data_IF_647888080037
#
_entry.id   IF_647888080037
#
_cell.length_a   1.000
_cell.length_b   1.000
_cell.length_c   1.000
_cell.angle_alpha   90.00
_cell.angle_beta   90.00
_cell.angle_gamma   90.00
#
_symmetry.space_group_name_H-M   'P 1'
#
loop_
_entity.id
_entity.type
_entity.pdbx_description
1 polymer ?
#
# COMPACT_ATOMS: atom_id res chain seq x y z
N UNK A 1 -4.32 29.10 20.60
CA UNK A 1 -3.04 28.82 20.24
C UNK A 1 -3.75 28.88 18.60
N UNK A 2 -3.62 29.00 17.72
CA UNK A 2 -4.65 29.19 16.31
C UNK A 2 -3.34 28.56 15.73
N UNK A 3 -3.69 26.84 15.12
CA UNK A 3 -2.77 26.64 14.48
C UNK A 3 -2.87 26.92 12.89
N UNK A 4 -2.42 27.84 12.37
CA UNK A 4 -2.18 28.19 11.42
C UNK A 4 -1.77 27.25 10.39
N UNK A 5 -2.46 26.45 9.20
CA UNK A 5 -1.93 25.66 8.22
C UNK A 5 -1.18 25.86 7.44
N UNK A 6 -0.20 26.41 7.63
CA UNK A 6 0.85 26.97 6.16
C UNK A 6 0.77 26.21 5.24
N UNK A 7 0.01 27.06 4.42
CA UNK A 7 -0.24 26.84 2.92
C UNK A 7 0.83 26.40 1.95
N UNK A 8 1.61 27.03 2.32
CA UNK A 8 3.06 26.81 1.48
C UNK A 8 3.82 25.38 1.72
N UNK A 9 3.17 24.46 2.43
CA UNK A 9 3.94 23.04 2.11
C UNK A 9 3.01 21.90 2.27
N UNK A 10 2.42 21.10 1.76
CA UNK A 10 1.87 20.25 1.31
C UNK A 10 2.12 18.51 1.45
N UNK A 11 1.66 17.68 1.77
CA UNK A 11 2.47 16.05 1.50
C UNK A 11 2.35 16.17 -0.11
N UNK A 12 3.49 15.80 -0.27
CA UNK A 12 3.25 14.81 -2.17
C UNK A 12 2.36 13.59 -2.21
N UNK A 13 1.68 13.20 -3.28
CA UNK A 13 1.34 12.29 -4.07
C UNK A 13 1.73 11.05 -5.07
N UNK A 14 1.94 9.86 -4.22
CA UNK A 14 2.29 9.32 -5.20
C UNK A 14 1.23 7.77 -5.65
N UNK A 15 1.10 8.11 -6.91
CA UNK A 15 -0.16 6.76 -7.20
C UNK A 15 0.69 5.90 -7.83
N UNK A 16 0.35 4.23 -7.68
CA UNK A 16 1.08 3.00 -8.71
C UNK A 16 -0.29 2.19 -8.64
N UNK A 17 0.61 1.28 -9.67
CA UNK A 17 -0.38 0.13 -9.82
C UNK A 17 0.51 -1.16 -9.62
N UNK A 18 0.17 -1.94 -8.56
CA UNK A 18 0.71 -3.59 -8.71
C UNK A 18 -0.20 -4.35 -9.34
N UNK A 19 0.19 -5.09 -10.17
CA UNK A 19 -0.53 -6.21 -10.58
C UNK A 19 -0.03 -7.61 -10.80
N UNK A 20 -1.03 -8.61 -9.74
CA UNK A 20 -0.32 -10.55 -9.79
C UNK A 20 -0.82 -10.77 -11.00
N UNK A 21 0.13 -11.95 -11.54
CA UNK A 21 -0.69 -12.96 -12.60
C UNK A 21 -0.43 -14.13 -12.24
N UNK A 22 -1.50 -14.83 -12.60
CA UNK A 22 -1.75 -16.33 -11.96
C UNK A 22 -1.56 -17.06 -13.05
N UNK A 23 -2.27 -18.26 -13.27
CA UNK A 23 -2.17 -19.50 -14.40
C UNK A 23 -3.70 -20.01 -13.78
N UNK A 24 -4.25 -19.86 -14.92
CA UNK A 24 -5.74 -20.35 -15.10
C UNK A 24 -5.61 -21.67 -14.68
N UNK A 25 -7.04 -22.33 -14.37
CA UNK A 25 -7.16 -23.64 -14.14
C UNK A 25 -8.06 -23.98 -13.82
N UNK A 26 -9.12 -25.40 -14.43
CA UNK A 26 -10.11 -25.45 -14.14
C UNK A 26 -10.31 -25.43 -12.61
N UNK A 27 -11.56 -24.95 -12.13
CA UNK A 27 -12.18 -24.92 -11.01
C UNK A 27 -11.93 -26.11 -9.88
N UNK A 28 -12.24 -27.19 -10.55
CA UNK A 28 -12.20 -28.71 -9.66
C UNK A 28 -10.52 -28.95 -9.46
N UNK A 29 -9.47 -28.01 -10.33
CA UNK A 29 -8.14 -28.83 -10.22
C UNK A 29 -7.59 -27.50 -10.17
N UNK A 30 -7.54 -26.79 -8.88
CA UNK A 30 -6.84 -25.67 -8.95
C UNK A 30 -5.72 -25.77 -7.98
N UNK A 31 -5.15 -26.76 -8.05
CA UNK A 31 -3.38 -27.49 -8.06
C UNK A 31 -2.86 -27.29 -9.15
N UNK A 32 -3.71 -27.32 -10.11
CA UNK A 32 -2.69 -27.24 -11.67
C UNK A 32 -2.77 -25.39 -11.83
N UNK A 33 -3.23 -24.85 -11.36
CA UNK A 33 -3.40 -22.96 -11.24
C UNK A 33 -2.34 -22.27 -10.49
N UNK A 34 -2.47 -21.21 -10.38
CA UNK A 34 -1.68 -20.13 -9.39
C UNK A 34 -3.30 -19.03 -9.22
N UNK A 35 -3.64 -18.84 -8.12
CA UNK A 35 -4.49 -18.09 -7.97
C UNK A 35 -3.91 -16.67 -7.82
N UNK A 36 -3.85 -15.40 -8.79
CA UNK A 36 -3.50 -14.67 -8.45
C UNK A 36 -4.08 -13.50 -7.48
N UNK A 37 -4.97 -13.82 -6.90
CA UNK A 37 -5.55 -13.23 -5.95
C UNK A 37 -4.91 -13.49 -4.24
N UNK A 38 -4.24 -14.43 -4.42
CA UNK A 38 -3.57 -15.38 -3.38
C UNK A 38 -2.53 -14.08 -3.17
N UNK A 39 -1.52 -14.58 -4.34
CA UNK A 39 -0.69 -13.36 -4.20
C UNK A 39 -0.92 -11.98 -4.43
N UNK A 40 -1.80 -11.29 -4.31
CA UNK A 40 -2.49 -10.35 -3.80
C UNK A 40 -2.72 -9.69 -2.77
N UNK A 41 -3.06 -11.04 -2.20
CA UNK A 41 -3.70 -10.72 -0.63
C UNK A 41 -1.81 -10.78 0.17
N UNK A 42 -0.72 -11.34 -0.44
CA UNK A 42 0.68 -11.65 0.16
C UNK A 42 1.41 -9.71 -0.22
N UNK A 43 0.73 -9.50 -1.33
CA UNK A 43 1.31 -7.69 -1.30
C UNK A 43 0.61 -6.88 -0.48
N UNK A 44 -0.96 -7.38 -0.48
CA UNK A 44 -1.48 -6.09 0.39
C UNK A 44 -1.07 -6.31 2.27
N UNK A 45 -0.90 -7.69 2.78
CA UNK A 45 -0.07 -8.19 3.77
C UNK A 45 1.28 -7.60 4.26
N UNK A 46 1.98 -7.24 2.58
CA UNK A 46 2.88 -6.61 3.17
C UNK A 46 3.28 -5.32 3.15
N UNK A 47 1.84 -4.50 2.24
CA UNK A 47 1.89 -3.18 2.25
C UNK A 47 1.28 -2.72 4.08
N UNK A 48 -0.13 -3.78 4.61
CA UNK A 48 -0.54 -3.41 5.63
C UNK A 48 0.96 -3.41 7.23
N UNK A 49 1.63 -4.68 6.96
CA UNK A 49 2.40 -4.83 7.80
C UNK A 49 3.55 -4.61 7.66
N UNK A 50 4.00 -4.39 7.09
CA UNK A 50 5.12 -3.73 6.72
C UNK A 50 5.78 -2.42 6.45
N UNK A 51 5.04 -1.40 5.45
CA UNK A 51 5.13 -0.52 4.53
C UNK A 51 5.11 0.37 5.53
N UNK A 52 3.62 0.53 6.02
CA UNK A 52 2.58 1.55 6.66
C UNK A 52 3.53 1.63 8.02
N UNK A 53 3.62 0.93 8.67
CA UNK A 53 4.51 0.82 9.78
C UNK A 53 5.85 1.68 9.71
N UNK A 54 6.49 1.16 8.51
CA UNK A 54 7.68 1.89 8.15
C UNK A 54 7.85 2.92 7.43
N UNK A 55 6.83 3.83 6.83
CA UNK A 55 6.60 5.01 6.67
C UNK A 55 5.69 6.09 7.88
N UNK A 56 5.32 5.34 9.11
CA UNK A 56 5.06 6.37 10.10
C UNK A 56 6.03 6.52 11.08
N UNK A 57 7.18 5.75 11.18
CA UNK A 57 8.53 5.87 11.27
C UNK A 57 9.25 7.08 11.09
N UNK A 58 8.91 7.78 9.71
CA UNK A 58 9.38 8.81 9.55
C UNK A 58 7.74 9.83 9.40
N UNK A 59 8.46 11.07 10.09
CA UNK A 59 7.81 12.41 10.41
C UNK A 59 8.51 13.33 10.12
N UNK A 60 7.49 14.42 9.21
CA UNK A 60 8.09 15.73 8.67
C UNK A 60 7.54 16.79 10.15
N UNK A 61 8.38 17.84 10.49
CA UNK A 61 7.59 18.55 11.04
C UNK A 61 6.79 19.37 11.25
N UNK A 62 5.85 19.90 9.85
CA UNK A 62 5.06 20.31 9.15
C UNK A 62 3.68 20.04 8.89
N UNK A 63 4.30 18.58 8.43
CA UNK A 63 3.12 17.73 7.37
C UNK A 63 2.62 16.15 8.00
N UNK A 64 3.67 15.87 9.09
CA UNK A 64 3.74 14.53 9.62
C UNK A 64 3.92 13.32 8.72
N UNK A 65 3.75 12.15 8.89
CA UNK A 65 4.31 11.21 8.49
C UNK A 65 3.39 10.88 7.28
N UNK A 66 3.64 10.02 6.14
CA UNK A 66 3.26 9.67 5.09
C UNK A 66 1.97 8.88 5.49
N UNK A 67 0.82 9.03 4.19
CA UNK A 67 -0.32 8.65 4.56
C UNK A 67 -0.44 7.47 2.93
N UNK A 68 -0.95 5.91 3.25
CA UNK A 68 -0.94 5.23 2.53
C UNK A 68 -2.38 5.10 2.93
N UNK A 69 -3.28 5.28 1.13
CA UNK A 69 -5.03 4.86 1.51
C UNK A 69 -5.10 4.30 0.03
#
# INVERSE_FOLDING_TARGET
MYSFFDIRRRKGCLRWRIVTKGISAHSSEPEKGKNAIYFMSEVINALQNKLIPLCKKKSHPLVGSPALI
#
